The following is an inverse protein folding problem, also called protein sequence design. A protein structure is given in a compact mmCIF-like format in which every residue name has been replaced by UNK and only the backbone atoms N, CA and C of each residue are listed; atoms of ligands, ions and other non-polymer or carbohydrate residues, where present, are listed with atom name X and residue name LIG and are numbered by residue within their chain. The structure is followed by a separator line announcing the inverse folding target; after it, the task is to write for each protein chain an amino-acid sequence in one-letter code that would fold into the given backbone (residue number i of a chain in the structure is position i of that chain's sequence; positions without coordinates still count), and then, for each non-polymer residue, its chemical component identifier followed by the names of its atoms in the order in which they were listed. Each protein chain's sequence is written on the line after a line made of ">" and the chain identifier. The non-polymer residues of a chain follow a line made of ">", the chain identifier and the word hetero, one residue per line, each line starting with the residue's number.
data_IF_814640001489
#
_entry.id   IF_814640001489
#
_cell.length_a   1.000
_cell.length_b   1.000
_cell.length_c   1.000
_cell.angle_alpha   90.00
_cell.angle_beta   90.00
_cell.angle_gamma   90.00
#
_symmetry.space_group_name_H-M   'P 1'
#
loop_
_entity.id
_entity.type
_entity.pdbx_description
1 polymer ?
#
# COMPACT_ATOMS: atom_id res chain seq x y z
N UNK A 1 -2.31 23.06 -3.10
CA UNK A 1 -2.72 21.70 -3.27
C UNK A 1 -2.59 20.73 -4.31
N UNK A 2 -2.19 21.16 -5.70
CA UNK A 2 -1.72 21.05 -6.72
C UNK A 2 -0.28 20.71 -6.63
N UNK A 3 0.54 21.87 -6.49
CA UNK A 3 1.82 21.37 -5.79
C UNK A 3 2.24 20.24 -4.89
N UNK A 4 1.41 20.29 -4.26
CA UNK A 4 1.96 19.26 -3.37
C UNK A 4 2.08 17.74 -3.94
N UNK A 5 0.95 17.86 -4.05
CA UNK A 5 1.09 16.51 -5.50
C UNK A 5 1.36 16.06 -6.53
N UNK A 6 2.06 17.29 -7.39
CA UNK A 6 3.32 17.05 -8.16
C UNK A 6 4.52 16.81 -7.60
N UNK A 7 4.42 17.34 -6.79
CA UNK A 7 6.12 17.29 -5.80
C UNK A 7 6.14 15.33 -5.72
N UNK A 8 4.89 15.06 -4.63
CA UNK A 8 4.71 13.94 -4.18
C UNK A 8 5.04 13.10 -5.18
N UNK A 9 4.23 12.98 -6.44
CA UNK A 9 4.54 12.44 -8.00
C UNK A 9 5.59 12.37 -8.15
N UNK A 10 6.15 13.44 -8.73
CA UNK A 10 7.56 13.46 -8.72
C UNK A 10 9.14 13.12 -8.17
N UNK A 11 8.10 13.00 -6.96
CA UNK A 11 9.38 12.07 -5.31
C UNK A 11 9.38 10.78 -6.00
N UNK A 12 7.70 10.38 -5.78
CA UNK A 12 7.50 8.69 -5.88
C UNK A 12 7.97 8.19 -7.41
N UNK A 13 7.96 8.82 -8.42
CA UNK A 13 8.40 8.70 -9.93
C UNK A 13 10.13 8.70 -9.74
N UNK A 14 10.35 9.45 -8.90
CA UNK A 14 12.01 9.52 -9.08
C UNK A 14 12.95 8.51 -8.49
N UNK A 15 11.82 8.06 -6.95
CA UNK A 15 12.11 6.84 -6.36
C UNK A 15 11.80 5.39 -6.50
N UNK A 16 11.07 5.19 -7.63
CA UNK A 16 10.31 4.55 -7.80
C UNK A 16 10.85 3.69 -9.05
N UNK A 17 11.25 4.42 -10.26
CA UNK A 17 11.43 4.62 -11.45
C UNK A 17 12.52 4.82 -11.95
N UNK A 18 13.73 3.97 -11.64
CA UNK A 18 15.00 3.10 -12.30
C UNK A 18 14.32 2.10 -13.16
N UNK A 19 13.84 2.73 -14.22
CA UNK A 19 13.36 1.82 -15.99
C UNK A 19 13.83 0.44 -15.91
N UNK A 20 14.80 -0.14 -15.30
CA UNK A 20 15.32 -1.68 -15.17
C UNK A 20 15.06 -2.26 -14.20
N UNK A 21 14.99 -1.67 -13.20
CA UNK A 21 14.89 -2.63 -12.03
C UNK A 21 13.47 -2.75 -10.87
N UNK A 22 12.38 -2.33 -11.74
CA UNK A 22 10.92 -2.41 -10.88
C UNK A 22 9.90 -3.56 -11.45
N UNK A 23 9.55 -4.36 -11.19
CA UNK A 23 8.86 -5.05 -11.72
C UNK A 23 6.83 -4.38 -11.80
N UNK A 24 7.20 -2.89 -11.67
CA UNK A 24 6.04 -2.15 -11.60
C UNK A 24 6.48 -1.19 -13.03
N UNK A 25 6.08 -0.76 -13.57
CA UNK A 25 6.63 0.18 -14.91
C UNK A 25 5.24 1.21 -14.37
N UNK A 26 5.11 2.44 -14.29
CA UNK A 26 4.23 3.43 -13.88
C UNK A 26 4.32 4.30 -15.15
N UNK A 27 3.59 4.29 -16.78
CA UNK A 27 3.97 5.31 -17.35
C UNK A 27 2.53 6.20 -17.43
N UNK A 28 2.94 7.73 -17.21
CA UNK A 28 1.59 8.15 -17.16
C UNK A 28 1.09 8.50 -18.47
N UNK A 29 -0.42 8.57 -18.47
CA UNK A 29 -0.75 7.89 -20.13
C UNK A 29 -1.03 6.98 -20.84
N UNK A 30 -0.42 5.49 -20.44
CA UNK A 30 -0.65 4.02 -21.05
C UNK A 30 -1.40 3.29 -20.43
N UNK A 31 -2.38 2.97 -21.00
CA UNK A 31 -2.74 1.80 -20.20
C UNK A 31 -1.96 0.85 -19.51
N UNK A 32 -2.16 0.24 -18.31
CA UNK A 32 -1.46 -0.42 -17.86
C UNK A 32 -1.06 -1.75 -18.00
N UNK A 33 0.16 -1.81 -18.67
CA UNK A 33 0.62 -3.08 -19.32
C UNK A 33 1.43 -3.55 -17.97
N UNK A 34 1.27 -4.87 -16.84
CA UNK A 34 2.23 -5.32 -16.26
C UNK A 34 3.06 -6.00 -17.03
N UNK A 35 4.09 -5.89 -16.74
CA UNK A 35 5.12 -6.36 -17.10
C UNK A 35 6.05 -6.94 -16.07
N UNK A 36 5.43 -8.42 -15.35
CA UNK A 36 6.06 -8.43 -14.53
C UNK A 36 7.26 -10.31 -15.08
N UNK A 37 8.23 -10.00 -15.32
CA UNK A 37 9.36 -10.99 -16.05
C UNK A 37 9.22 -12.26 -15.30
N UNK A 38 8.20 -12.61 -14.24
CA UNK A 38 7.78 -14.17 -13.88
C UNK A 38 6.14 -14.17 -14.44
N UNK A 39 6.68 -15.00 -15.29
CA UNK A 39 5.33 -16.13 -15.98
C UNK A 39 4.08 -15.62 -15.74
N UNK A 40 3.23 -14.59 -16.26
CA UNK A 40 1.85 -14.52 -16.12
C UNK A 40 1.73 -13.15 -16.11
N UNK A 41 1.31 -12.52 -17.51
CA UNK A 41 0.88 -11.54 -17.95
C UNK A 41 -0.68 -11.36 -17.47
N UNK A 42 -0.75 -10.22 -16.03
CA UNK A 42 -1.85 -9.64 -16.17
C UNK A 42 -2.23 -8.57 -16.94
N UNK A 43 -3.23 -8.66 -18.23
CA UNK A 43 -3.13 -7.48 -19.25
C UNK A 43 -4.34 -6.44 -18.57
N UNK A 44 -5.27 -6.38 -17.15
CA UNK A 44 -5.57 -5.68 -16.78
C UNK A 44 -5.08 -4.42 -15.71
N UNK A 45 -4.83 -2.96 -15.33
CA UNK A 45 -4.88 -2.47 -14.57
C UNK A 45 -4.96 -2.77 -12.80
N UNK A 46 -4.36 -2.57 -12.16
CA UNK A 46 -4.59 -3.23 -10.90
C UNK A 46 -5.93 -2.51 -9.98
N UNK A 47 -6.98 -3.31 -9.53
CA UNK A 47 -7.72 -2.90 -8.86
C UNK A 47 -7.70 -2.87 -7.46
N UNK A 48 -8.11 -1.95 -6.76
CA UNK A 48 -7.93 -1.50 -5.33
C UNK A 48 -9.19 -0.88 -4.97
N UNK A 49 -9.24 -1.57 -3.51
CA UNK A 49 -10.57 -1.01 -3.06
C UNK A 49 -9.79 -0.56 -1.81
N UNK A 50 -10.24 1.08 -1.60
CA UNK A 50 -10.02 1.89 -0.75
C UNK A 50 -10.81 1.85 0.43
N UNK A 51 -10.65 2.24 1.74
CA UNK A 51 -11.52 2.62 2.66
C UNK A 51 -10.57 3.89 3.57
N UNK A 52 -10.98 5.18 3.41
CA UNK A 52 -10.80 6.11 3.49
C UNK A 52 -10.85 6.10 5.31
N UNK A 53 -11.62 5.60 5.66
CA UNK A 53 -12.56 5.33 7.77
C UNK A 53 -12.84 6.77 7.87
N UNK A 54 -13.65 7.63 6.48
CA UNK A 54 -14.15 8.65 6.93
C UNK A 54 -13.24 9.87 7.24
N UNK A 55 -11.94 9.86 6.91
CA UNK A 55 -11.02 10.58 6.82
C UNK A 55 -10.65 11.90 6.22
N UNK A 56 -9.91 12.81 6.13
CA UNK A 56 -9.52 13.63 5.10
C UNK A 56 -8.62 13.11 3.92
N UNK A 57 -7.79 11.97 4.27
CA UNK A 57 -7.20 11.24 3.35
C UNK A 57 -8.01 10.91 1.74
N UNK A 58 -9.32 10.96 2.19
CA UNK A 58 -10.27 10.58 0.98
C UNK A 58 -9.85 11.75 -0.06
N UNK A 59 -9.54 13.08 0.09
CA UNK A 59 -9.88 14.04 -0.52
C UNK A 59 -8.43 14.17 -1.39
N UNK A 60 -7.28 13.57 -1.70
CA UNK A 60 -6.14 13.77 -1.77
C UNK A 60 -5.90 12.24 -2.79
N UNK A 61 -6.19 11.21 -2.04
CA UNK A 61 -5.62 10.10 -2.66
C UNK A 61 -6.05 9.54 -4.19
N UNK A 62 -7.59 9.73 -4.19
CA UNK A 62 -8.44 9.57 -5.40
C UNK A 62 -7.59 9.79 -6.41
N UNK A 63 -7.02 10.73 -6.76
CA UNK A 63 -6.39 11.76 -7.65
C UNK A 63 -5.33 11.36 -8.10
N UNK A 64 -4.45 11.08 -6.85
CA UNK A 64 -2.99 10.84 -6.94
C UNK A 64 -2.98 8.88 -7.54
N UNK A 65 -4.09 8.29 -7.28
CA UNK A 65 -3.73 6.72 -7.81
C UNK A 65 -4.54 6.66 -8.84
N UNK A 66 -5.72 7.71 -9.37
CA UNK A 66 -5.85 8.04 -10.84
C UNK A 66 -4.86 8.28 -11.71
N UNK A 67 -3.86 9.27 -11.31
CA UNK A 67 -2.77 9.35 -11.98
C UNK A 67 -1.71 8.35 -12.45
N UNK A 68 -1.48 7.47 -11.17
CA UNK A 68 -0.37 6.25 -11.19
C UNK A 68 -1.87 4.94 -12.48
N UNK A 69 -2.79 5.28 -12.53
CA UNK A 69 -3.72 4.47 -13.67
C UNK A 69 -4.29 3.06 -12.80
N UNK A 70 -4.16 3.25 -11.57
CA UNK A 70 -4.97 2.24 -10.58
C UNK A 70 -6.61 2.63 -10.55
N UNK A 71 -7.34 1.33 -10.98
CA UNK A 71 -8.67 1.50 -10.86
C UNK A 71 -9.10 1.01 -9.02
N UNK A 72 -9.39 2.24 -8.81
CA UNK A 72 -10.07 2.42 -7.61
C UNK A 72 -11.16 2.46 -7.38
N UNK A 73 -12.06 1.24 -5.98
CA UNK A 73 -13.02 1.95 -5.40
C UNK A 73 -12.83 1.98 -4.19
N UNK A 74 -13.50 3.43 -4.21
CA UNK A 74 -13.61 3.92 -2.85
C UNK A 74 -14.88 3.55 -1.68
N UNK A 75 -14.42 3.35 -0.59
CA UNK A 75 -15.44 3.24 0.94
C UNK A 75 -14.73 4.51 1.52
N UNK A 76 -15.94 4.63 1.98
CA UNK A 76 -15.86 6.00 3.42
C UNK A 76 -15.41 6.88 3.36
N UNK A 77 -15.58 7.80 2.10
CA UNK A 77 -14.78 8.75 1.55
C UNK A 77 -15.42 9.78 2.04
N UNK A 78 -16.68 9.89 3.00
CA UNK A 78 -17.36 10.90 3.54
C UNK A 78 -16.33 11.83 4.83
N UNK A 79 -15.80 13.18 4.61
CA UNK A 79 -15.47 13.44 6.13
C UNK A 79 -16.77 13.68 7.01
N UNK A 80 -16.03 12.58 8.18
CA UNK A 80 -16.43 13.05 9.68
C UNK A 80 -15.68 13.96 10.30
N UNK A 81 -16.48 14.81 11.31
CA UNK A 81 -15.78 15.38 12.12
C UNK A 81 -15.16 14.50 13.51
N UNK A 82 -15.75 13.22 13.72
CA UNK A 82 -15.44 12.49 14.79
C UNK A 82 -14.75 11.47 14.45
N UNK A 83 -13.79 10.45 14.63
CA UNK A 83 -12.67 9.64 14.37
C UNK A 83 -13.95 8.39 14.62
N UNK A 84 -13.86 7.33 13.53
CA UNK A 84 -15.18 6.08 13.86
C UNK A 84 -14.20 5.71 15.48
N UNK A 85 -15.01 4.68 15.99
CA UNK A 85 -14.85 4.05 16.97
C UNK A 85 -14.05 3.03 16.97
N UNK A 86 -13.55 1.98 17.51
CA UNK A 86 -12.78 1.12 17.63
C UNK A 86 -13.49 0.07 17.13
N UNK A 87 -15.36 -0.19 17.34
CA UNK A 87 -16.09 -1.61 16.78
C UNK A 87 -16.28 -1.00 15.59
N UNK A 88 -16.69 0.08 14.85
CA UNK A 88 -17.06 0.63 13.92
C UNK A 88 -15.61 0.50 12.60
N UNK A 89 -14.43 0.40 13.11
CA UNK A 89 -13.26 0.31 12.63
C UNK A 89 -13.31 -0.90 12.33
N UNK A 90 -13.46 -1.90 12.99
CA UNK A 90 -13.87 -3.56 13.01
C UNK A 90 -14.89 -3.84 11.94
N UNK A 91 -15.77 -2.97 12.27
CA UNK A 91 -17.00 -3.75 11.09
C UNK A 91 -16.27 -2.77 9.43
N UNK A 92 -15.79 -1.80 9.63
CA UNK A 92 -15.65 -1.09 7.98
C UNK A 92 -14.13 -2.48 7.75
N UNK A 93 -13.18 -2.64 8.49
CA UNK A 93 -12.54 -3.76 8.07
C UNK A 93 -12.77 -5.17 7.13
N UNK A 94 -14.46 -5.10 7.80
CA UNK A 94 -14.93 -6.88 7.59
C UNK A 94 -15.24 -5.93 6.11
N UNK A 95 -16.08 -4.97 6.07
CA UNK A 95 -16.85 -4.62 4.55
C UNK A 95 -15.73 -4.64 3.89
N UNK A 96 -14.61 -3.73 4.61
CA UNK A 96 -13.28 -4.12 2.69
C UNK A 96 -13.27 -5.28 2.58
N UNK A 97 -12.99 -6.56 3.19
CA UNK A 97 -12.87 -7.46 2.93
C UNK A 97 -14.02 -8.32 2.54
N UNK A 98 -14.74 -8.19 2.48
CA UNK A 98 -16.39 -8.71 1.53
C UNK A 98 -16.11 -7.94 0.43
N UNK A 99 -15.89 -6.25 0.16
CA UNK A 99 -15.95 -6.10 -1.30
C UNK A 99 -14.72 -6.47 -2.10
N UNK A 100 -13.74 -6.45 -1.38
CA UNK A 100 -12.24 -6.92 -2.19
C UNK A 100 -12.84 -8.30 -2.75
N UNK A 101 -13.48 -9.46 -1.53
CA UNK A 101 -13.95 -10.61 -2.43
C UNK A 101 -14.64 -10.46 -3.49
N UNK A 102 -15.77 -9.84 -3.54
CA UNK A 102 -17.21 -9.60 -4.49
C UNK A 102 -16.59 -8.99 -5.60
N UNK A 103 -15.64 -8.05 -5.52
CA UNK A 103 -15.24 -7.22 -6.80
C UNK A 103 -14.14 -7.95 -7.66
N UNK A 104 -13.45 -8.77 -6.71
CA UNK A 104 -11.89 -9.49 -7.59
C UNK A 104 -11.25 -8.77 -7.70
N UNK A 105 -11.41 -8.04 -6.56
CA UNK A 105 -10.25 -6.30 -6.58
C UNK A 105 -8.76 -7.52 -5.99
N UNK A 106 -7.71 -6.74 -6.52
CA UNK A 106 -5.98 -7.47 -6.51
C UNK A 106 -5.81 -6.91 -4.60
N UNK A 107 -6.37 -6.12 -4.24
CA UNK A 107 -5.95 -5.42 -2.97
C UNK A 107 -6.65 -4.13 -2.33
N UNK A 108 -7.49 -4.43 -0.99
CA UNK A 108 -7.60 -3.94 0.01
C UNK A 108 -6.72 -2.58 0.61
N UNK A 109 -7.19 -1.40 0.78
CA UNK A 109 -6.09 -0.72 1.87
C UNK A 109 -7.31 -0.04 2.69
N UNK A 110 -7.05 -0.33 4.04
CA UNK A 110 -7.96 0.81 5.09
C UNK A 110 -7.08 2.13 5.51
N UNK A 111 -6.89 3.01 5.85
CA UNK A 111 -6.11 4.17 6.01
C UNK A 111 -6.75 5.07 7.18
N UNK A 112 -5.91 4.59 8.16
CA UNK A 112 -6.47 5.69 9.20
C UNK A 112 -5.95 7.53 9.02
N UNK A 113 -6.76 7.51 9.84
CA UNK A 113 -7.34 9.35 9.54
C UNK A 113 -6.09 10.55 9.36
N UNK A 114 -4.81 9.90 9.66
CA UNK A 114 -3.61 11.00 9.88
C UNK A 114 -3.12 10.16 8.57
N UNK A 115 -3.37 8.98 7.75
CA UNK A 115 -2.32 8.88 6.71
C UNK A 115 -1.10 7.58 7.21
N UNK A 116 -0.89 8.02 8.54
CA UNK A 116 0.11 6.88 9.26
C UNK A 116 -0.18 5.40 9.46
N UNK A 117 -1.12 5.55 9.34
CA UNK A 117 -1.63 3.78 9.87
C UNK A 117 -2.25 3.54 8.74
N UNK A 118 -1.78 1.80 8.22
CA UNK A 118 -3.40 1.12 7.37
C UNK A 118 -2.98 0.10 7.82
N UNK A 119 -4.18 -0.94 7.58
CA UNK A 119 -4.62 -2.20 7.29
C UNK A 119 -4.86 -2.68 5.61
N UNK A 120 -4.01 -3.76 5.52
CA UNK A 120 -4.37 -4.45 3.88
C UNK A 120 -5.08 -5.52 4.19
N UNK A 121 -5.46 -5.98 2.89
CA UNK A 121 -6.66 -7.20 2.64
C UNK A 121 -6.18 -7.50 1.39
N UNK A 122 -5.64 -8.73 1.30
CA UNK A 122 -5.07 -9.47 0.16
C UNK A 122 -6.79 -9.72 -1.29
N UNK A 123 -6.51 -10.20 -2.03
CA UNK A 123 -7.33 -10.97 -2.50
C UNK A 123 -8.30 -11.70 -2.48
N UNK A 124 -7.88 -12.61 -1.34
CA UNK A 124 -8.76 -13.49 -0.34
C UNK A 124 -9.76 -13.20 0.62
N UNK A 125 -9.97 -11.70 0.92
CA UNK A 125 -10.08 -11.23 1.91
C UNK A 125 -9.17 -11.14 2.98
N UNK A 126 -8.05 -11.57 3.47
CA UNK A 126 -7.20 -11.58 4.47
C UNK A 126 -7.11 -10.71 5.07
N UNK A 127 -7.16 -9.95 6.25
CA UNK A 127 -6.64 -8.86 7.00
C UNK A 127 -5.75 -9.07 7.07
N UNK A 128 -4.32 -8.21 7.02
CA UNK A 128 -2.91 -7.70 7.27
C UNK A 128 -2.56 -6.60 7.67
N UNK A 129 -2.03 -6.87 9.34
CA UNK A 129 -2.36 -5.37 9.61
C UNK A 129 -0.59 -5.83 11.36
N UNK A 130 -0.36 -5.00 11.60
CA UNK A 130 0.27 -4.67 13.01
C UNK A 130 1.57 -5.49 12.49
N UNK A 131 1.95 -6.14 12.90
CA UNK A 131 3.61 -6.99 13.14
C UNK A 131 3.23 -8.03 11.35
N UNK A 132 2.32 -8.32 11.25
CA UNK A 132 2.57 -9.14 9.76
C UNK A 132 2.57 -8.77 8.78
N UNK A 133 1.87 -6.72 8.97
CA UNK A 133 2.21 -5.89 7.72
C UNK A 133 3.32 -5.43 7.82
N UNK A 134 4.03 -5.13 8.94
CA UNK A 134 5.45 -4.73 8.98
C UNK A 134 6.26 -5.84 8.24
N UNK A 135 5.92 -6.63 8.54
CA UNK A 135 7.12 -8.16 7.75
C UNK A 135 6.85 -8.32 6.26
N UNK A 136 5.50 -7.71 5.78
CA UNK A 136 4.85 -8.06 4.78
C UNK A 136 5.76 -6.92 3.75
N UNK A 137 5.70 -5.32 3.69
CA UNK A 137 6.31 -3.96 3.82
C UNK A 137 7.66 -4.26 3.95
N UNK A 138 8.59 -4.80 4.83
CA UNK A 138 9.93 -4.78 5.00
C UNK A 138 10.26 -5.94 3.76
N UNK A 139 9.82 -7.21 3.42
CA UNK A 139 9.97 -8.14 2.48
C UNK A 139 10.16 -7.57 1.39
N UNK A 140 8.59 -6.95 1.09
CA UNK A 140 8.56 -6.22 -0.27
C UNK A 140 10.24 -4.71 -0.76
N UNK A 141 10.03 -4.44 0.73
CA UNK A 141 10.88 -3.34 0.20
C UNK A 141 12.67 -3.94 -0.02
N UNK A 142 12.61 -4.46 1.35
CA UNK A 142 14.36 -5.08 1.12
C UNK A 142 14.97 -6.65 -0.02
N UNK A 143 13.24 -7.21 -0.79
CA UNK A 143 13.88 -7.75 -1.85
C UNK A 143 14.46 -6.87 -2.58
N UNK A 144 15.44 -7.67 -3.79
CA UNK A 144 16.47 -7.51 -4.57
C UNK A 144 17.28 -6.00 -3.94
N UNK A 145 17.32 -5.92 -3.04
CA UNK A 145 18.40 -4.69 -2.56
C UNK A 145 19.26 -4.91 -1.74
N UNK A 146 20.41 -5.83 -1.63
CA UNK A 146 20.78 -6.49 -0.83
C UNK A 146 22.06 -5.18 -0.19
N UNK A 147 22.45 -4.94 0.82
CA UNK A 147 23.40 -4.20 1.75
C UNK A 147 23.04 -2.84 2.46
N UNK A 148 21.30 -2.53 2.01
CA UNK A 148 20.33 -1.54 2.91
C UNK A 148 20.05 -1.82 4.36
N UNK A 149 19.68 -1.15 5.22
CA UNK A 149 19.33 -0.98 6.19
C UNK A 149 18.02 -0.35 6.53
N UNK A 150 16.95 -0.99 7.05
CA UNK A 150 16.19 -1.19 7.91
C UNK A 150 15.86 -0.51 9.01
N UNK A 151 15.27 0.82 9.85
CA UNK A 151 15.00 1.26 10.80
C UNK A 151 13.57 1.09 11.25
N UNK A 152 13.48 0.22 12.62
CA UNK A 152 12.68 -0.51 13.02
C UNK A 152 12.50 -0.43 14.77
N UNK A 153 11.60 0.03 15.20
CA UNK A 153 10.51 0.39 16.58
C UNK A 153 11.90 -0.58 17.30
N UNK A 154 12.23 -0.59 18.62
CA UNK A 154 12.77 -1.59 19.15
C UNK A 154 11.83 -2.73 19.93
N UNK A 155 10.28 -2.60 19.91
CA UNK A 155 9.14 -3.68 20.08
C UNK A 155 8.80 -4.08 18.81
N UNK A 156 9.28 -4.05 17.38
CA UNK A 156 9.02 -4.93 16.60
C UNK A 156 9.46 -6.45 16.52
N UNK A 157 8.34 -6.82 15.80
CA UNK A 157 8.92 -8.44 15.91
C UNK A 157 10.36 -8.71 15.46
N UNK A 158 10.96 -10.07 15.92
CA UNK A 158 12.07 -10.59 15.40
C UNK A 158 12.10 -10.85 13.68
N UNK A 159 11.06 -11.05 13.24
CA UNK A 159 10.61 -11.88 11.95
C UNK A 159 11.65 -10.76 11.19
N UNK A 160 11.59 -9.33 11.35
CA UNK A 160 12.28 -8.40 10.44
C UNK A 160 13.56 -8.60 10.49
N UNK A 161 14.25 -9.03 11.53
CA UNK A 161 15.58 -9.55 11.45
C UNK A 161 16.15 -10.78 10.80
N UNK A 162 14.88 -11.49 10.54
CA UNK A 162 14.67 -13.10 9.29
C UNK A 162 14.76 -12.79 7.97
N UNK A 163 13.88 -11.77 7.87
CA UNK A 163 13.83 -10.88 6.58
C UNK A 163 14.86 -10.19 5.84
N UNK A 164 15.62 -9.12 6.77
CA UNK A 164 16.44 -8.91 6.30
C UNK A 164 17.76 -9.43 6.00
N UNK A 165 18.30 -10.55 6.98
CA UNK A 165 19.09 -11.36 6.90
C UNK A 165 19.03 -11.85 5.56
N UNK A 166 17.54 -13.11 5.27
CA UNK A 166 17.42 -13.82 3.78
C UNK A 166 17.59 -12.48 2.73
N UNK A 167 17.35 -11.20 2.35
CA UNK A 167 18.24 -10.36 1.48
C UNK A 167 19.39 -10.00 1.54
N UNK A 168 20.01 -9.98 2.71
CA UNK A 168 21.26 -9.47 2.87
C UNK A 168 21.54 -8.25 3.01
N UNK A 169 20.38 -7.69 3.93
CA UNK A 169 20.07 -6.44 4.73
C UNK A 169 20.36 -6.41 6.05
N UNK A 170 20.74 -4.93 6.66
CA UNK A 170 20.92 -4.59 8.15
C UNK A 170 19.36 -4.47 8.94
N UNK A 171 19.34 -4.77 9.78
CA UNK A 171 18.23 -4.24 11.10
C UNK A 171 18.74 -3.16 12.03
N UNK A 172 18.52 -1.75 12.21
CA UNK A 172 18.79 -0.84 12.72
C UNK A 172 17.30 -0.93 13.86
N UNK A 173 17.39 -0.98 15.24
CA UNK A 173 16.24 -0.73 16.54
C UNK A 173 16.61 0.90 16.65
N UNK A 174 15.47 1.37 16.83
CA UNK A 174 15.34 2.70 17.54
C UNK A 174 14.39 2.77 18.30
N UNK A 175 14.44 3.70 19.11
CA UNK A 175 13.46 3.99 20.33
C UNK A 175 12.37 5.08 19.65
#
# INVERSE_FOLDING_TARGET
>A
REYYADEFLNHVKGQVFEEDKVPFCIVPGSNYTRKTKVGGLSTHAPKVVIDYAMAETGVLLPDLLGQLGIETVVLNSSIRNSPPRQEERITMRKQLADVVKALGADLGVQIGRNGEQMTLVDETGQIIRGELLLATVADIMLRDKPGRSIVVPVNASSVVERIAARNGCKVVRCK
#
